data_IF_390980573251
#
_entry.id   IF_390980573251
#
_cell.length_a   1.000
_cell.length_b   1.000
_cell.length_c   1.000
_cell.angle_alpha   90.00
_cell.angle_beta   90.00
_cell.angle_gamma   90.00
#
_symmetry.space_group_name_H-M   'P 1'
#
loop_
_entity.id
_entity.type
_entity.pdbx_description
1 polymer ?
#
# COMPACT_ATOMS: atom_id res chain seq x y z
N UNK A 1 -2.70 -39.60 17.65
CA UNK A 1 -1.49 -39.60 16.41
C UNK A 1 -0.97 -38.49 16.51
N UNK A 2 0.71 -37.99 17.05
CA UNK A 2 1.63 -37.09 16.74
C UNK A 2 1.34 -36.52 15.27
N UNK A 3 0.57 -35.48 16.10
CA UNK A 3 0.79 -33.98 14.87
C UNK A 3 1.69 -33.55 14.32
N UNK A 4 1.88 -33.65 12.50
CA UNK A 4 2.98 -33.38 11.93
C UNK A 4 3.60 -31.97 12.58
N UNK A 5 4.81 -32.08 12.36
CA UNK A 5 5.54 -31.09 12.56
C UNK A 5 5.64 -29.97 11.75
N UNK A 6 5.34 -28.68 11.72
CA UNK A 6 6.04 -27.61 10.55
C UNK A 6 6.87 -26.45 11.17
N UNK A 7 7.90 -26.27 10.23
CA UNK A 7 8.62 -25.29 11.09
C UNK A 7 7.97 -23.80 10.45
N UNK A 8 7.89 -22.40 11.29
CA UNK A 8 6.81 -21.11 10.28
C UNK A 8 8.18 -20.12 10.32
N UNK A 9 8.81 -19.95 9.64
CA UNK A 9 9.90 -18.46 9.24
C UNK A 9 9.11 -17.29 9.07
N UNK A 10 8.99 -16.58 10.09
CA UNK A 10 7.99 -15.27 10.19
C UNK A 10 8.65 -14.15 10.10
N UNK A 11 9.07 -13.03 8.55
CA UNK A 11 9.58 -12.57 8.66
C UNK A 11 9.30 -10.59 8.97
N UNK A 12 10.17 -10.20 9.65
CA UNK A 12 9.85 -9.09 9.89
C UNK A 12 11.09 -8.01 9.34
N UNK A 13 10.14 -6.67 8.96
CA UNK A 13 9.28 -6.28 9.37
C UNK A 13 8.22 -6.63 8.47
N UNK A 14 6.80 -6.98 9.48
CA UNK A 14 5.59 -7.07 8.23
C UNK A 14 3.93 -6.15 8.93
N UNK A 15 3.06 -6.74 8.38
CA UNK A 15 2.12 -5.42 8.99
C UNK A 15 2.01 -4.14 9.20
N UNK A 16 1.05 -3.67 9.57
CA UNK A 16 1.10 -2.02 9.61
C UNK A 16 2.55 -1.48 9.48
N UNK A 17 2.42 -0.19 8.92
CA UNK A 17 3.43 0.84 8.51
C UNK A 17 2.96 1.78 9.43
N UNK A 18 3.59 2.86 9.55
CA UNK A 18 3.30 4.12 10.02
C UNK A 18 2.37 5.26 9.40
N UNK A 19 1.99 4.93 8.10
CA UNK A 19 1.51 5.56 7.57
C UNK A 19 -0.15 4.89 7.48
N UNK A 20 -0.17 3.82 7.49
CA UNK A 20 -1.16 3.33 7.97
C UNK A 20 -1.87 3.30 9.21
N UNK A 21 -1.03 3.05 10.39
CA UNK A 21 -1.71 3.69 11.72
C UNK A 21 -1.90 4.74 11.85
N UNK A 22 -0.96 5.50 11.26
CA UNK A 22 -1.58 7.27 11.25
C UNK A 22 -2.84 7.28 10.93
N UNK A 23 -3.66 6.74 9.51
CA UNK A 23 -4.60 6.50 9.05
C UNK A 23 -6.25 6.69 9.60
N UNK A 24 -5.55 5.37 10.35
CA UNK A 24 -6.36 4.57 11.10
C UNK A 24 -6.73 5.62 12.62
N UNK A 25 -5.73 6.09 13.12
CA UNK A 25 -5.91 6.78 14.35
C UNK A 25 -6.39 8.36 13.56
N UNK A 26 -6.54 8.61 12.78
CA UNK A 26 -7.33 9.55 11.88
C UNK A 26 -8.98 9.80 12.02
N UNK A 27 -9.42 8.18 11.71
CA UNK A 27 -10.73 8.06 11.77
C UNK A 27 -11.19 7.74 13.06
N UNK A 28 -10.50 6.75 13.89
CA UNK A 28 -11.07 6.86 15.13
C UNK A 28 -10.91 8.10 16.11
N UNK A 29 -9.52 9.56 16.22
CA UNK A 29 -10.10 10.29 16.82
C UNK A 29 -10.89 11.80 16.08
N UNK A 30 -11.48 11.56 14.74
CA UNK A 30 -12.46 12.06 14.17
C UNK A 30 -13.38 11.79 14.61
N UNK A 31 -13.95 10.22 15.18
CA UNK A 31 -15.23 9.83 15.51
C UNK A 31 -15.56 10.35 17.35
N UNK A 32 -14.17 10.25 17.25
CA UNK A 32 -14.22 10.99 19.43
C UNK A 32 -14.56 12.35 19.46
N UNK A 33 -13.73 13.06 18.53
CA UNK A 33 -13.73 14.43 18.65
C UNK A 33 -15.03 15.13 17.95
N UNK A 34 -15.82 14.52 16.76
CA UNK A 34 -16.94 15.00 16.08
C UNK A 34 -18.46 13.88 16.41
N UNK A 35 -17.81 12.93 17.05
CA UNK A 35 -19.18 11.96 17.23
C UNK A 35 -19.29 11.42 15.79
N UNK A 36 -20.52 9.99 16.04
CA UNK A 36 -21.02 9.47 14.77
C UNK A 36 -21.97 10.26 13.89
N UNK A 37 -22.21 10.22 12.77
CA UNK A 37 -21.04 9.26 11.65
C UNK A 37 -19.85 10.06 11.51
N UNK A 38 -18.92 9.38 11.03
CA UNK A 38 -17.99 10.31 10.14
C UNK A 38 -17.74 9.54 9.37
N UNK A 39 -17.79 10.48 7.99
CA UNK A 39 -17.53 10.00 6.60
C UNK A 39 -15.91 9.75 6.35
N UNK A 40 -16.12 8.78 5.70
CA UNK A 40 -14.10 8.14 4.50
C UNK A 40 -14.66 8.14 3.24
N UNK A 41 -13.87 9.01 2.19
CA UNK A 41 -13.87 8.80 0.88
C UNK A 41 -12.87 7.72 0.92
N UNK A 42 -13.63 6.45 0.24
CA UNK A 42 -12.58 5.18 -0.34
C UNK A 42 -12.29 4.42 1.01
N UNK A 43 -11.83 3.49 0.92
CA UNK A 43 -11.48 2.53 1.89
C UNK A 43 -10.50 3.44 2.72
N UNK A 44 -10.08 3.91 3.98
CA UNK A 44 -9.14 4.28 4.43
C UNK A 44 -7.53 3.80 4.34
N UNK A 45 -7.93 2.61 4.27
CA UNK A 45 -6.55 1.33 3.88
C UNK A 45 -6.87 0.42 2.90
N UNK A 46 -6.60 -0.10 2.54
CA UNK A 46 -6.68 -1.40 1.53
C UNK A 46 -6.73 -2.88 2.40
N UNK A 47 -7.68 -2.56 3.39
CA UNK A 47 -8.14 -3.96 4.19
C UNK A 47 -9.25 -3.70 4.92
N UNK A 48 -10.18 -5.05 4.45
CA UNK A 48 -11.65 -5.45 4.92
C UNK A 48 -11.68 -5.53 6.32
N UNK A 49 -10.69 -5.72 7.38
CA UNK A 49 -10.90 -6.26 8.33
C UNK A 49 -11.03 -4.81 9.24
N UNK A 50 -10.03 -4.01 8.58
CA UNK A 50 -9.85 -2.73 9.28
C UNK A 50 -11.07 -1.74 9.10
N UNK A 51 -11.24 -2.00 7.59
CA UNK A 51 -12.70 -1.21 7.37
C UNK A 51 -14.12 -1.27 8.27
N UNK A 52 -14.03 -2.85 8.26
CA UNK A 52 -14.93 -3.32 8.72
C UNK A 52 -15.06 -3.26 10.38
N UNK A 53 -14.06 -2.89 11.06
CA UNK A 53 -13.92 -2.52 12.52
C UNK A 53 -14.37 -0.68 12.30
N UNK A 54 -13.67 -0.19 11.12
CA UNK A 54 -14.33 1.40 11.69
C UNK A 54 -15.38 1.25 11.39
N UNK A 55 -16.43 0.90 10.51
CA UNK A 55 -17.75 0.57 10.39
C UNK A 55 -18.16 0.81 11.66
N UNK A 56 -18.06 -0.73 12.64
CA UNK A 56 -18.76 -1.01 13.57
C UNK A 56 -18.34 0.40 14.67
N UNK A 57 -17.43 1.09 14.48
CA UNK A 57 -16.81 2.12 15.35
C UNK A 57 -17.82 3.21 15.28
N UNK A 58 -18.61 3.19 13.77
CA UNK A 58 -19.05 4.40 13.43
C UNK A 58 -18.61 5.43 11.90
N UNK A 59 -17.78 4.84 11.46
CA UNK A 59 -17.60 5.49 9.88
C UNK A 59 -18.36 5.00 9.24
N UNK A 60 -18.51 5.77 7.94
CA UNK A 60 -19.50 5.77 6.80
C UNK A 60 -18.59 5.75 5.81
N UNK A 61 -18.05 4.68 4.93
CA UNK A 61 -17.60 4.66 3.56
C UNK A 61 -18.16 4.92 2.58
N UNK A 62 -17.93 5.88 1.55
CA UNK A 62 -18.16 6.71 0.30
C UNK A 62 -17.03 6.41 -0.59
N UNK A 63 -17.77 6.33 -1.71
CA UNK A 63 -17.03 6.34 -3.05
C UNK A 63 -17.06 7.99 -3.34
N UNK A 64 -18.10 8.62 -3.43
CA UNK A 64 -17.88 9.91 -3.33
C UNK A 64 -18.24 11.01 -2.73
N UNK A 65 -18.20 12.16 -2.47
CA UNK A 65 -18.92 13.24 -1.95
C UNK A 65 -19.99 13.34 -2.03
N UNK A 66 -20.55 13.71 -2.74
CA UNK A 66 -22.42 13.51 -3.65
C UNK A 66 -22.62 12.71 -2.54
N UNK A 67 -22.51 11.39 -2.45
CA UNK A 67 -23.29 10.48 -1.90
C UNK A 67 -23.25 10.69 -0.37
N UNK A 68 -22.61 11.59 0.41
CA UNK A 68 -22.96 12.12 1.57
C UNK A 68 -24.04 13.21 2.03
N UNK A 69 -25.05 12.33 2.58
CA UNK A 69 -26.26 12.86 2.50
C UNK A 69 -26.33 14.12 3.99
N UNK A 70 -25.99 14.00 4.53
CA UNK A 70 -25.26 15.19 5.48
C UNK A 70 -24.24 15.40 5.88
N UNK A 71 -23.89 16.75 4.75
CA UNK A 71 -22.83 17.83 4.51
C UNK A 71 -22.15 18.22 5.67
N UNK A 72 -22.88 18.40 6.57
CA UNK A 72 -22.59 19.10 8.08
C UNK A 72 -21.59 18.04 9.07
N UNK A 73 -21.57 16.97 8.75
CA UNK A 73 -20.52 15.48 9.32
C UNK A 73 -19.32 15.79 8.50
N UNK A 74 -18.34 15.55 9.09
CA UNK A 74 -16.98 15.78 8.42
C UNK A 74 -16.82 14.53 7.77
N UNK A 75 -16.11 14.56 6.93
CA UNK A 75 -15.06 13.77 5.52
C UNK A 75 -13.70 13.50 5.86
N UNK A 76 -13.17 12.39 5.82
CA UNK A 76 -12.09 11.99 5.59
C UNK A 76 -11.32 11.34 4.36
N UNK A 77 -10.40 11.83 4.18
CA UNK A 77 -9.73 11.36 2.66
C UNK A 77 -8.69 10.14 2.92
N UNK A 78 -8.51 9.46 2.15
CA UNK A 78 -7.69 7.87 2.70
C UNK A 78 -6.80 8.16 2.68
N UNK A 79 -5.76 6.95 2.79
CA UNK A 79 -4.10 7.53 3.25
C UNK A 79 -3.70 7.27 1.51
N UNK A 80 -4.66 6.99 0.36
CA UNK A 80 -3.79 6.78 -0.50
C UNK A 80 -3.62 8.33 -1.46
N UNK A 81 -4.07 9.28 -1.10
CA UNK A 81 -4.25 10.96 -1.59
C UNK A 81 -5.82 10.63 -2.57
N UNK A 82 -5.62 12.00 -2.34
CA UNK A 82 -6.80 12.23 -3.57
C UNK A 82 -6.40 13.40 -4.12
N UNK A 83 -7.38 13.35 -5.94
CA UNK A 83 -7.24 14.66 -6.67
C UNK A 83 -7.19 15.88 -6.33
N UNK A 84 -6.74 16.96 -6.49
CA UNK A 84 -6.92 18.51 -5.84
C UNK A 84 -8.50 18.88 -6.09
N UNK A 85 -8.82 18.03 -7.30
CA UNK A 85 -10.57 18.77 -7.09
C UNK A 85 -11.00 18.50 -6.07
N UNK A 86 -10.61 17.21 -5.12
CA UNK A 86 -11.68 16.52 -4.06
C UNK A 86 -11.77 17.73 -3.28
N UNK A 87 -10.83 18.12 -2.39
CA UNK A 87 -10.80 19.24 -1.54
C UNK A 87 -10.93 20.09 -1.92
N UNK A 88 -11.39 20.52 -3.42
CA UNK A 88 -12.20 21.83 -3.91
C UNK A 88 -13.42 21.80 -3.64
N UNK A 89 -13.44 20.51 -4.18
CA UNK A 89 -15.22 19.88 -4.29
C UNK A 89 -15.57 19.97 -2.76
N UNK A 90 -15.14 19.57 -1.16
CA UNK A 90 -15.51 19.18 -0.19
C UNK A 90 -15.33 21.06 0.40
N UNK A 91 -14.78 21.68 -0.19
CA UNK A 91 -15.43 23.34 0.49
C UNK A 91 -15.98 23.85 -0.57
N UNK A 92 -16.44 23.30 -1.56
CA UNK A 92 -17.83 23.86 -1.81
C UNK A 92 -19.03 23.40 -1.50
N UNK A 93 -19.34 22.20 -0.98
CA UNK A 93 -20.24 21.98 -0.13
C UNK A 93 -19.80 22.39 1.48
N UNK A 94 -19.00 23.42 1.86
CA UNK A 94 -19.32 23.69 3.01
C UNK A 94 -18.51 22.35 4.15
N UNK A 95 -17.98 21.38 3.40
CA UNK A 95 -17.91 20.16 4.15
C UNK A 95 -16.49 20.73 5.08
N UNK A 96 -16.35 19.52 6.44
CA UNK A 96 -15.32 20.04 7.15
C UNK A 96 -14.73 19.00 6.63
N UNK A 97 -13.69 18.46 6.46
CA UNK A 97 -12.60 17.14 5.57
C UNK A 97 -11.25 17.31 6.37
N UNK A 98 -10.50 16.13 6.81
CA UNK A 98 -9.58 15.58 7.43
C UNK A 98 -8.84 14.78 6.20
N UNK A 99 -7.75 15.22 5.85
CA UNK A 99 -6.87 14.52 5.18
C UNK A 99 -6.26 13.73 5.78
N UNK A 100 -6.11 12.54 5.75
CA UNK A 100 -5.48 11.50 6.11
C UNK A 100 -4.44 10.66 4.67
N UNK A 101 -3.97 11.19 4.03
CA UNK A 101 -3.04 11.04 2.86
C UNK A 101 -1.59 10.59 3.58
N UNK A 102 -0.70 9.70 3.51
CA UNK A 102 0.22 9.20 4.09
C UNK A 102 1.16 9.79 3.53
N UNK A 103 1.93 10.87 4.40
CA UNK A 103 3.37 11.94 4.30
C UNK A 103 4.36 11.31 3.35
N UNK A 104 4.42 10.21 2.96
CA UNK A 104 5.22 9.69 1.90
C UNK A 104 4.53 9.97 0.52
N UNK A 105 3.63 9.50 0.29
CA UNK A 105 2.11 9.94 -0.63
C UNK A 105 2.07 11.22 -0.97
N UNK A 106 1.73 12.31 0.36
CA UNK A 106 2.08 13.50 -0.03
C UNK A 106 3.49 13.99 -0.69
N UNK A 107 4.74 13.65 0.04
CA UNK A 107 6.24 13.87 -0.39
C UNK A 107 5.96 13.91 -2.24
N UNK A 108 5.38 12.70 -2.54
CA UNK A 108 5.36 12.16 -3.99
C UNK A 108 4.48 13.53 -5.15
N UNK A 109 3.38 13.52 -4.42
CA UNK A 109 2.08 15.07 -4.72
C UNK A 109 3.30 16.11 -4.75
N UNK A 110 3.81 16.54 -4.06
CA UNK A 110 4.28 17.14 -3.62
C UNK A 110 5.41 17.42 -5.29
N UNK A 111 6.42 16.72 -5.01
CA UNK A 111 7.61 16.46 -5.84
C UNK A 111 6.97 16.46 -6.99
N UNK A 112 5.76 15.81 -7.90
CA UNK A 112 4.64 15.87 -9.12
C UNK A 112 4.15 17.08 -9.80
N UNK A 113 4.56 17.88 -8.18
CA UNK A 113 3.64 19.18 -8.97
C UNK A 113 5.19 20.07 -9.22
N UNK A 114 6.54 19.84 -8.40
CA UNK A 114 7.29 21.11 -8.15
C UNK A 114 8.05 20.47 -9.43
N UNK A 115 8.07 19.34 -9.83
CA UNK A 115 8.61 19.30 -11.66
C UNK A 115 7.87 19.69 -12.60
N UNK A 116 6.82 19.58 -12.53
CA UNK A 116 5.71 20.53 -13.45
C UNK A 116 6.10 22.44 -13.55
N UNK A 117 5.78 22.34 -12.36
CA UNK A 117 6.28 23.95 -12.03
C UNK A 117 7.21 24.66 -12.51
N UNK A 118 8.49 23.20 -13.01
CA UNK A 118 9.82 23.68 -13.65
C UNK A 118 9.57 23.60 -14.92
N UNK A 119 8.61 22.48 -15.57
CA UNK A 119 8.18 22.77 -16.81
C UNK A 119 8.30 21.07 -17.15
N UNK A 120 8.92 20.07 -16.57
CA UNK A 120 8.54 18.80 -17.26
C UNK A 120 7.25 18.48 -17.49
N UNK A 121 7.09 17.57 -18.68
CA UNK A 121 6.12 16.48 -18.17
C UNK A 121 6.47 15.19 -17.83
N UNK A 122 5.68 14.74 -16.43
CA UNK A 122 5.85 13.80 -15.77
C UNK A 122 5.58 12.50 -16.43
N UNK A 123 6.26 11.45 -16.35
CA UNK A 123 5.79 10.28 -16.31
C UNK A 123 5.58 9.66 -14.68
N UNK A 124 4.62 9.03 -14.69
CA UNK A 124 4.09 8.09 -12.87
C UNK A 124 4.26 6.83 -13.47
N UNK A 125 5.34 5.54 -12.88
CA UNK A 125 5.12 4.50 -12.94
C UNK A 125 4.34 3.93 -12.03
N UNK A 126 3.37 3.29 -12.63
CA UNK A 126 2.15 2.89 -10.88
C UNK A 126 1.20 1.94 -11.98
N UNK A 127 0.15 1.55 -11.33
CA UNK A 127 -1.02 0.76 -12.00
C UNK A 127 -2.06 1.37 -11.63
N UNK A 128 -2.62 0.83 -13.11
CA UNK A 128 -3.63 1.83 -13.98
C UNK A 128 -5.13 1.40 -12.42
N UNK A 129 -5.90 3.05 -12.59
CA UNK A 129 -6.94 2.58 -11.28
C UNK A 129 -6.61 2.94 -10.08
N UNK A 130 -5.34 2.77 -9.56
CA UNK A 130 -4.76 2.44 -7.95
C UNK A 130 -5.19 4.25 -7.50
N UNK A 131 -6.40 3.99 -6.38
CA UNK A 131 -6.10 5.23 -5.85
C UNK A 131 -5.27 6.12 -5.60
N UNK A 132 -3.82 5.96 -5.06
CA UNK A 132 -2.88 6.60 -4.94
C UNK A 132 -2.16 7.26 -6.59
N UNK A 133 -2.32 6.37 -7.51
CA UNK A 133 -2.08 6.88 -8.79
C UNK A 133 -2.98 7.69 -9.39
N UNK A 134 -4.47 7.95 -9.77
CA UNK A 134 -5.05 8.82 -9.19
C UNK A 134 -4.94 9.86 -8.88
N UNK A 135 -5.19 9.74 -7.42
CA UNK A 135 -4.41 11.19 -6.91
C UNK A 135 -3.24 11.31 -6.88
N UNK A 136 -2.30 11.05 -7.37
CA UNK A 136 -1.04 11.99 -7.92
C UNK A 136 -1.57 12.61 -9.25
N UNK A 137 -2.11 11.45 -10.17
CA UNK A 137 -1.97 12.18 -11.48
C UNK A 137 -3.08 13.31 -11.60
N UNK A 138 -3.91 13.01 -10.55
CA UNK A 138 -4.57 14.47 -10.11
C UNK A 138 -4.14 15.79 -9.45
N UNK A 139 -3.20 15.78 -9.08
CA UNK A 139 -2.30 17.15 -9.32
C UNK A 139 -1.99 17.50 -9.66
N UNK A 140 -1.87 17.34 -11.21
CA UNK A 140 -1.50 18.01 -12.52
C UNK A 140 -2.52 18.36 -13.04
N UNK A 141 -2.45 19.38 -14.22
CA UNK A 141 -3.50 19.83 -15.42
C UNK A 141 -3.53 18.34 -16.40
N UNK A 142 -4.86 18.18 -16.91
CA UNK A 142 -4.74 16.63 -17.86
C UNK A 142 -3.76 17.28 -19.03
N UNK A 143 -2.92 16.10 -19.06
CA UNK A 143 -2.23 15.97 -19.78
C UNK A 143 -0.67 16.26 -19.68
N UNK A 144 -0.30 16.85 -18.59
CA UNK A 144 0.80 17.07 -17.84
C UNK A 144 1.65 15.57 -17.51
N UNK A 145 0.71 14.54 -16.60
CA UNK A 145 1.35 13.27 -16.89
C UNK A 145 0.85 11.70 -17.34
N UNK A 146 1.81 11.09 -18.07
CA UNK A 146 1.28 9.91 -18.29
C UNK A 146 2.14 8.97 -17.38
N UNK A 147 1.33 7.44 -17.33
CA UNK A 147 1.32 6.64 -16.46
C UNK A 147 1.99 5.84 -17.70
N UNK A 148 2.95 4.49 -16.67
CA UNK A 148 3.51 3.55 -17.16
C UNK A 148 3.80 2.40 -16.04
N UNK A 149 2.67 1.08 -16.58
CA UNK A 149 2.95 0.35 -15.42
C UNK A 149 3.56 -0.89 -15.23
N UNK A 150 4.74 -0.99 -17.06
CA UNK A 150 5.13 -1.63 -17.08
C UNK A 150 6.44 -2.10 -17.87
N UNK A 151 7.66 -3.05 -18.09
CA UNK A 151 8.54 -2.54 -18.96
C UNK A 151 7.79 -2.72 -20.45
N UNK A 152 6.93 -3.25 -20.76
CA UNK A 152 6.57 -3.25 -22.46
C UNK A 152 6.06 -1.56 -22.62
N UNK A 153 4.80 -0.93 -21.79
CA UNK A 153 4.60 0.10 -22.06
C UNK A 153 6.01 1.01 -22.14
N UNK A 154 7.29 1.17 -20.99
CA UNK A 154 8.34 1.59 -21.19
C UNK A 154 8.94 1.52 -22.51
N UNK A 155 9.07 0.33 -22.58
CA UNK A 155 9.64 0.35 -24.19
C UNK A 155 8.82 1.08 -25.29
N UNK A 156 7.51 1.17 -24.93
CA UNK A 156 6.63 1.23 -26.64
C UNK A 156 6.67 3.01 -25.85
N UNK A 157 7.06 3.58 -25.07
CA UNK A 157 6.13 4.86 -24.79
C UNK A 157 7.05 6.00 -25.40
N UNK A 158 6.69 6.56 -26.11
CA UNK A 158 6.61 7.75 -27.33
C UNK A 158 6.13 9.18 -26.63
N UNK A 159 7.20 9.80 -26.69
CA UNK A 159 7.17 11.51 -26.16
C UNK A 159 7.64 12.47 -27.26
N UNK A 160 6.74 13.61 -28.19
CA UNK A 160 7.10 13.88 -29.34
C UNK A 160 7.62 15.60 -28.50
N UNK A 161 6.76 16.29 -27.53
CA UNK A 161 7.18 17.09 -27.08
C UNK A 161 8.68 17.60 -26.85
N UNK A 162 8.87 18.87 -26.87
CA UNK A 162 10.06 19.46 -26.85
C UNK A 162 10.67 19.65 -25.45
N UNK A 163 9.32 18.90 -24.19
CA UNK A 163 9.63 19.52 -23.04
C UNK A 163 10.65 18.62 -22.46
N UNK A 164 11.39 18.87 -21.22
CA UNK A 164 12.34 18.11 -20.53
C UNK A 164 11.00 16.96 -20.10
N UNK A 165 11.23 15.84 -19.85
CA UNK A 165 10.89 14.68 -19.10
C UNK A 165 11.72 14.57 -17.40
N UNK A 166 10.30 13.84 -16.56
CA UNK A 166 11.10 13.61 -15.31
C UNK A 166 9.87 12.41 -14.62
N UNK A 167 10.09 11.86 -13.70
CA UNK A 167 9.50 10.80 -13.32
C UNK A 167 9.16 10.51 -12.14
N UNK A 168 8.13 9.88 -11.43
CA UNK A 168 7.77 9.53 -10.44
C UNK A 168 7.01 8.14 -9.92
N UNK A 169 7.31 7.61 -9.12
CA UNK A 169 6.36 6.35 -9.00
C UNK A 169 5.62 6.33 -7.60
N UNK A 170 4.98 5.73 -7.98
CA UNK A 170 3.76 4.92 -6.83
C UNK A 170 4.61 3.78 -5.37
N UNK A 171 3.97 4.69 -4.48
CA UNK A 171 5.11 3.86 -3.02
C UNK A 171 5.19 2.71 -3.29
N UNK A 172 4.11 1.80 -3.20
CA UNK A 172 3.68 -0.06 -3.10
C UNK A 172 4.12 -0.68 -4.26
N UNK A 173 5.35 -0.21 -5.45
CA UNK A 173 5.63 -0.86 -6.35
C UNK A 173 7.04 -2.39 -5.94
N UNK A 174 7.48 -3.16 -7.04
CA UNK A 174 8.14 -4.08 -6.95
C UNK A 174 9.31 -3.30 -7.03
N UNK A 175 10.11 -3.19 -6.01
CA UNK A 175 11.36 -2.01 -6.15
C UNK A 175 12.48 -2.61 -7.42
N UNK A 176 12.23 -4.33 -7.60
CA UNK A 176 13.11 -4.58 -8.75
C UNK A 176 12.80 -4.13 -10.01
N UNK A 177 11.19 -4.42 -10.40
CA UNK A 177 10.35 -4.23 -11.38
C UNK A 177 10.51 -2.69 -11.71
N UNK A 178 9.96 -1.94 -10.62
CA UNK A 178 10.74 -0.41 -11.12
C UNK A 178 11.66 -0.13 -11.37
N UNK A 179 12.97 -0.88 -10.73
CA UNK A 179 13.86 -0.51 -11.58
C UNK A 179 14.42 -0.44 -13.21
N UNK A 180 13.70 -2.11 -13.50
CA UNK A 180 14.16 -2.40 -14.96
C UNK A 180 13.12 -1.45 -15.54
N UNK A 181 11.85 -1.09 -14.72
CA UNK A 181 11.73 0.51 -15.92
C UNK A 181 11.86 1.44 -16.11
N UNK A 182 13.00 2.01 -14.86
CA UNK A 182 13.61 3.13 -14.91
C UNK A 182 14.92 2.98 -15.56
N UNK A 183 15.39 2.04 -15.91
CA UNK A 183 16.53 1.78 -16.61
C UNK A 183 15.99 1.91 -17.91
N UNK A 184 15.16 1.06 -19.02
CA UNK A 184 14.32 1.27 -20.02
C UNK A 184 14.62 2.95 -20.46
N UNK A 185 13.82 3.81 -19.36
CA UNK A 185 13.27 5.22 -19.46
C UNK A 185 14.24 5.59 -19.90
N UNK A 186 15.85 5.67 -19.07
CA UNK A 186 16.79 6.43 -18.70
C UNK A 186 17.35 5.93 -19.74
N UNK A 187 17.57 4.79 -20.61
CA UNK A 187 18.05 4.49 -21.99
C UNK A 187 17.36 5.23 -23.12
N UNK A 188 16.33 4.71 -23.44
CA UNK A 188 15.12 5.85 -24.13
C UNK A 188 15.14 7.48 -23.84
N UNK A 189 15.37 7.94 -22.75
CA UNK A 189 15.30 9.27 -22.60
C UNK A 189 16.55 9.54 -21.64
N UNK A 190 17.98 10.16 -22.52
CA UNK A 190 18.94 10.41 -21.38
C UNK A 190 18.85 11.65 -21.14
N UNK A 191 18.79 11.88 -19.86
CA UNK A 191 18.48 13.12 -19.53
C UNK A 191 17.40 13.37 -18.71
N UNK A 192 16.41 12.21 -18.27
CA UNK A 192 15.30 11.90 -18.02
C UNK A 192 15.47 12.07 -16.19
N UNK A 193 14.77 13.48 -15.49
CA UNK A 193 14.76 13.76 -14.32
C UNK A 193 14.26 12.79 -13.04
N UNK A 194 15.06 12.23 -12.46
CA UNK A 194 14.91 11.45 -11.41
C UNK A 194 14.12 12.22 -10.13
N UNK A 195 13.18 11.39 -8.95
CA UNK A 195 12.65 12.13 -8.24
C UNK A 195 14.09 12.50 -7.34
N UNK A 196 14.05 13.41 -6.55
CA UNK A 196 14.76 13.82 -4.96
C UNK A 196 15.57 13.03 -4.24
N UNK A 197 14.27 12.39 -4.08
CA UNK A 197 14.64 10.68 -3.21
C UNK A 197 14.04 9.63 -3.90
N UNK A 198 14.01 8.85 -3.39
CA UNK A 198 13.05 6.97 -3.82
C UNK A 198 11.94 7.13 -3.46
N UNK A 199 11.03 7.23 -4.50
CA UNK A 199 9.29 7.41 -4.42
C UNK A 199 8.43 6.27 -3.31
N UNK A 200 9.11 4.89 -3.67
CA UNK A 200 8.93 3.54 -2.86
C UNK A 200 9.27 3.86 -1.58
N UNK A 201 8.29 3.43 -0.81
CA UNK A 201 8.60 3.68 0.75
C UNK A 201 9.23 2.79 1.33
N UNK A 202 9.42 3.67 2.62
CA UNK A 202 10.22 2.45 3.31
C UNK A 202 9.72 1.16 4.21
N UNK A 203 8.47 1.25 4.00
CA UNK A 203 7.48 0.08 4.43
C UNK A 203 7.40 -1.10 2.91
N UNK A 204 7.69 -0.52 2.38
CA UNK A 204 7.72 -1.12 0.91
C UNK A 204 8.99 -1.86 0.92
N UNK A 205 10.12 -1.48 0.87
CA UNK A 205 11.85 -1.41 0.56
C UNK A 205 11.66 -2.76 1.57
N UNK A 206 11.49 -2.52 2.99
CA UNK A 206 11.83 -3.44 4.17
C UNK A 206 11.07 -4.84 4.35
N UNK A 207 10.02 -4.67 3.74
CA UNK A 207 9.03 -5.54 3.63
C UNK A 207 9.35 -6.99 2.29
N UNK A 208 9.73 -6.23 1.09
CA UNK A 208 9.92 -6.71 0.19
C UNK A 208 11.62 -7.57 0.26
N UNK A 209 12.11 -6.80 1.28
CA UNK A 209 14.03 -7.43 1.79
C UNK A 209 13.42 -8.68 3.12
N UNK A 210 12.84 -8.51 4.28
CA UNK A 210 12.71 -9.35 4.61
C UNK A 210 11.52 -10.84 4.37
N UNK A 211 10.85 -10.34 3.15
CA UNK A 211 10.42 -11.38 2.30
C UNK A 211 11.71 -12.09 1.40
N UNK A 212 12.21 -11.57 0.81
CA UNK A 212 13.40 -11.84 0.06
C UNK A 212 14.23 -12.86 1.07
N UNK A 213 14.52 -12.46 1.99
CA UNK A 213 15.53 -13.20 3.19
C UNK A 213 15.10 -14.34 3.67
N UNK A 214 13.79 -14.68 3.58
CA UNK A 214 13.56 -16.29 4.12
C UNK A 214 12.82 -16.68 3.14
N UNK A 215 11.92 -16.44 1.77
CA UNK A 215 11.70 -16.93 0.57
C UNK A 215 12.32 -18.19 0.35
N UNK A 216 13.20 -18.41 0.20
CA UNK A 216 14.23 -19.88 -1.32
C UNK A 216 14.27 -20.58 0.56
N UNK A 217 14.03 -20.65 1.79
CA UNK A 217 14.28 -21.40 2.84
C UNK A 217 12.36 -22.28 3.28
N UNK A 218 11.59 -21.80 2.23
CA UNK A 218 10.22 -21.92 2.32
C UNK A 218 10.22 -22.83 1.23
N UNK A 219 9.14 -24.17 2.00
CA UNK A 219 8.61 -25.14 0.31
C UNK A 219 6.98 -24.50 0.24
N UNK A 220 6.72 -23.50 0.90
CA UNK A 220 5.02 -22.65 1.03
C UNK A 220 5.69 -21.22 1.47
N UNK A 221 4.76 -20.20 0.89
CA UNK A 221 5.23 -18.39 1.41
C UNK A 221 3.86 -18.48 1.79
N UNK A 222 3.08 -17.40 2.95
CA UNK A 222 1.98 -16.93 3.13
C UNK A 222 2.27 -15.70 3.09
N UNK A 223 1.31 -14.81 2.22
CA UNK A 223 1.47 -13.16 2.47
C UNK A 223 -0.24 -13.19 2.65
N UNK A 224 -0.24 -12.73 4.44
CA UNK A 224 -1.96 -12.03 4.90
C UNK A 224 -1.93 -10.75 4.79
N UNK A 225 -3.08 -10.36 3.55
CA UNK A 225 -3.45 -9.10 3.20
C UNK A 225 -4.94 -9.18 2.02
N UNK A 226 -4.92 -7.86 1.70
CA UNK A 226 -6.32 -8.52 0.92
C UNK A 226 -5.59 -8.05 -0.81
N UNK A 227 -6.90 -8.44 -1.46
CA UNK A 227 -6.35 -8.69 -3.23
C UNK A 227 -6.20 -7.12 -3.38
N UNK A 228 -6.70 -6.27 -3.25
CA UNK A 228 -6.58 -4.97 -3.70
C UNK A 228 -5.86 -3.81 -2.79
N UNK A 229 -4.99 -4.76 -2.05
CA UNK A 229 -3.25 -4.00 -1.84
C UNK A 229 -2.49 -4.65 -2.44
N UNK A 230 -1.86 -3.72 -3.11
CA UNK A 230 -0.50 -3.23 -3.83
C UNK A 230 0.40 -3.85 -3.09
N UNK A 231 0.99 -3.46 -1.84
CA UNK A 231 1.51 -3.80 -0.95
C UNK A 231 1.74 -5.64 -0.98
N UNK A 232 0.28 -5.94 -0.90
CA UNK A 232 0.36 -7.36 -0.38
C UNK A 232 0.36 -8.35 -1.61
N UNK A 233 -0.28 -7.88 -2.65
CA UNK A 233 0.62 -8.51 -4.19
C UNK A 233 1.59 -8.63 -4.46
N UNK A 234 2.53 -7.72 -4.42
CA UNK A 234 3.53 -7.30 -4.56
C UNK A 234 4.45 -8.62 -3.53
N UNK A 235 4.53 -8.64 -2.09
CA UNK A 235 5.51 -9.46 -1.65
C UNK A 235 4.77 -10.94 -1.92
N UNK A 236 3.64 -11.44 -2.73
CA UNK A 236 3.70 -12.33 -2.98
C UNK A 236 4.76 -13.09 -4.21
N UNK A 237 4.70 -11.67 -4.96
CA UNK A 237 5.39 -11.89 -6.32
C UNK A 237 6.87 -11.84 -5.93
N UNK A 238 6.66 -11.45 -4.79
CA UNK A 238 8.42 -11.37 -4.73
C UNK A 238 8.82 -12.35 -4.00
N UNK A 239 8.21 -12.83 -3.32
CA UNK A 239 8.37 -14.48 -2.56
C UNK A 239 8.50 -15.52 -3.76
N UNK A 240 7.75 -14.96 -4.75
CA UNK A 240 8.11 -16.03 -6.15
C UNK A 240 9.30 -15.96 -6.97
N UNK A 241 9.75 -14.93 -6.95
CA UNK A 241 10.86 -14.32 -7.65
C UNK A 241 12.20 -14.50 -6.73
N UNK A 242 12.11 -15.14 -5.16
CA UNK A 242 12.94 -15.25 -4.39
C UNK A 242 13.29 -16.95 -4.44
N UNK A 243 12.51 -17.27 -4.97
CA UNK A 243 12.86 -18.74 -5.16
C UNK A 243 11.58 -20.05 -4.63
N UNK A 244 10.50 -18.92 -3.60
CA UNK A 244 9.61 -20.05 -3.25
C UNK A 244 8.32 -19.50 -4.17
N UNK A 245 8.42 -20.40 -5.11
CA UNK A 245 7.01 -20.33 -6.41
C UNK A 245 5.88 -21.14 -5.78
N UNK A 246 5.56 -21.32 -4.29
CA UNK A 246 4.48 -21.80 -4.09
C UNK A 246 3.87 -20.83 -3.03
N UNK A 247 3.65 -19.74 -3.39
CA UNK A 247 3.56 -18.27 -2.66
C UNK A 247 2.13 -17.86 -3.02
N UNK A 248 1.25 -17.80 -2.38
CA UNK A 248 0.05 -17.49 -2.08
C UNK A 248 -0.38 -15.99 -0.79
N UNK A 249 -0.88 -15.18 -1.39
CA UNK A 249 -2.05 -14.16 -0.61
C UNK A 249 -3.58 -15.02 0.11
N UNK A 250 -3.38 -14.69 1.30
CA UNK A 250 -4.33 -14.91 2.37
C UNK A 250 -5.24 -14.35 2.33
N UNK A 251 -6.25 -13.80 2.01
CA UNK A 251 -7.59 -12.59 2.55
C UNK A 251 -8.28 -12.84 4.02
N UNK A 252 -8.94 -14.30 3.99
CA UNK A 252 -9.24 -14.71 5.13
C UNK A 252 -8.77 -16.38 5.09
N UNK A 253 -9.47 -16.82 6.77
CA UNK A 253 -9.31 -17.60 7.68
C UNK A 253 -9.98 -19.03 6.70
N UNK A 254 -10.81 -19.01 5.74
CA UNK A 254 -11.33 -20.01 5.03
C UNK A 254 -10.30 -20.35 4.12
N UNK A 255 -9.33 -19.44 3.45
CA UNK A 255 -9.02 -19.57 2.35
C UNK A 255 -7.46 -20.42 2.51
N UNK A 256 -6.99 -21.12 3.62
CA UNK A 256 -5.97 -21.65 4.53
C UNK A 256 -5.88 -22.96 3.41
N UNK A 257 -5.02 -22.98 2.72
CA UNK A 257 -4.36 -24.39 2.19
C UNK A 257 -4.01 -25.44 3.01
N UNK A 258 -4.69 -25.95 3.47
CA UNK A 258 -4.34 -27.09 4.84
C UNK A 258 -3.98 -28.33 4.02
N UNK A 259 -4.26 -28.88 2.31
CA UNK A 259 -3.78 -29.93 1.52
C UNK A 259 -2.30 -29.69 1.46
N UNK A 260 -2.05 -28.33 1.12
CA UNK A 260 -0.62 -27.63 0.59
C UNK A 260 0.39 -27.87 2.02
N UNK A 261 -0.05 -27.27 2.99
CA UNK A 261 0.43 -26.98 4.69
C UNK A 261 1.10 -28.56 5.05
N UNK A 262 0.25 -29.57 4.76
CA UNK A 262 0.62 -31.26 4.90
C UNK A 262 1.60 -31.43 4.03
N UNK A 263 1.69 -30.96 2.83
CA UNK A 263 3.04 -31.77 2.46
C UNK A 263 4.44 -30.82 2.59
N UNK A 264 4.44 -29.38 2.97
CA UNK A 264 5.55 -28.78 3.24
C UNK A 264 5.99 -28.79 4.79
N UNK A 265 7.24 -28.40 4.99
CA UNK A 265 7.95 -28.52 6.19
C UNK A 265 8.28 -27.35 7.10
N UNK A 266 8.54 -26.47 5.90
CA UNK A 266 9.10 -24.94 6.50
C UNK A 266 7.97 -24.57 5.44
N UNK A 267 7.32 -23.02 6.39
CA UNK A 267 6.22 -22.27 5.71
C UNK A 267 6.83 -20.47 6.28
N UNK A 268 6.91 -19.92 4.67
CA UNK A 268 7.06 -18.39 5.10
C UNK A 268 6.16 -17.73 5.19
N UNK A 269 5.40 -17.29 6.15
CA UNK A 269 5.02 -16.47 6.46
C UNK A 269 5.46 -14.71 6.50
N UNK A 270 4.32 -13.97 5.72
CA UNK A 270 4.49 -12.30 5.90
C UNK A 270 3.03 -11.69 5.71
N UNK A 271 3.31 -10.55 5.89
CA UNK A 271 1.79 -9.36 5.77
C UNK A 271 2.00 -8.48 5.43
N UNK A 272 1.08 -8.12 4.64
CA UNK A 272 1.22 -6.24 3.83
C UNK A 272 1.52 -5.69 4.61
N UNK A 273 1.47 -4.15 4.92
CA UNK A 273 1.39 -2.63 5.39
C UNK A 273 -0.16 -2.13 5.72
N UNK A 274 -1.05 -2.82 5.33
CA UNK A 274 -2.59 -2.74 5.62
C UNK A 274 -2.98 -3.94 6.07
N UNK A 275 -2.48 -4.67 6.91
CA UNK A 275 -2.51 -6.03 7.41
C UNK A 275 -2.15 -6.01 8.93
N UNK A 276 -3.38 -5.97 10.20
CA UNK A 276 -2.87 -5.70 11.43
C UNK A 276 -2.21 -6.99 11.61
N UNK A 277 -1.51 -6.84 12.51
CA UNK A 277 -1.02 -7.91 12.83
C UNK A 277 -1.76 -9.47 13.73
N UNK A 278 -3.00 -9.05 14.00
CA UNK A 278 -3.80 -10.11 14.79
C UNK A 278 -4.12 -11.13 13.04
N UNK A 279 -4.00 -10.59 11.63
CA UNK A 279 -4.14 -11.62 11.69
C UNK A 279 -3.54 -12.76 10.94
N UNK A 280 -2.05 -12.12 11.50
CA UNK A 280 -0.97 -13.02 11.37
C UNK A 280 -0.82 -14.00 12.48
N UNK A 281 -1.51 -13.70 13.86
CA UNK A 281 -1.59 -14.77 14.68
C UNK A 281 -2.54 -15.53 14.94
N UNK A 282 -3.75 -15.09 14.22
CA UNK A 282 -5.36 -15.61 13.95
C UNK A 282 -4.49 -16.49 12.93
N UNK A 283 -3.97 -16.72 12.16
CA UNK A 283 -3.37 -17.16 11.18
C UNK A 283 -2.59 -18.79 12.06
N UNK A 284 -1.30 -17.89 12.46
CA UNK A 284 -0.42 -19.01 12.94
C UNK A 284 -1.49 -19.78 13.99
N UNK A 285 -2.43 -19.61 14.68
CA UNK A 285 -3.16 -20.50 15.48
C UNK A 285 -4.32 -21.02 15.03
N UNK A 286 -4.50 -21.03 13.93
CA UNK A 286 -5.35 -22.05 13.14
C UNK A 286 -4.27 -23.20 13.00
N UNK A 287 -2.98 -22.76 12.26
CA UNK A 287 -2.53 -24.10 12.21
C UNK A 287 -1.93 -24.81 13.49
N UNK A 288 -1.95 -24.28 14.32
CA UNK A 288 -1.03 -25.03 15.91
C UNK A 288 -2.71 -26.07 16.01
N UNK A 289 -3.27 -25.46 15.88
CA UNK A 289 -4.91 -26.29 15.83
C UNK A 289 -4.56 -27.69 14.90
N UNK A 290 -3.81 -28.31 14.21
CA UNK A 290 -3.74 -28.87 13.20
C UNK A 290 -2.35 -29.30 13.40
N UNK A 291 -1.04 -28.81 13.21
CA UNK A 291 0.16 -29.06 13.63
C UNK A 291 0.86 -28.86 14.60
N UNK A 292 1.64 -29.20 15.18
CA UNK A 292 2.65 -28.66 15.86
C UNK A 292 3.54 -27.97 14.98
N UNK A 293 3.78 -26.97 15.87
CA UNK A 293 4.42 -25.30 15.20
C UNK A 293 5.42 -25.09 15.83
N UNK A 294 6.66 -24.84 15.12
CA UNK A 294 7.51 -24.10 15.87
C UNK A 294 7.74 -22.65 14.96
N UNK A 295 8.33 -21.81 15.53
CA UNK A 295 8.24 -20.58 14.84
C UNK A 295 9.44 -20.00 15.23
N UNK A 296 10.22 -19.37 14.05
CA UNK A 296 11.10 -18.39 14.49
C UNK A 296 10.78 -17.38 13.41
N UNK A 297 11.23 -15.93 14.41
CA UNK A 297 10.98 -15.13 13.45
C UNK A 297 12.65 -14.22 13.54
N UNK A 298 12.57 -13.88 12.15
CA UNK A 298 13.47 -13.37 10.90
C UNK A 298 13.33 -11.75 11.07
N UNK A 299 13.99 -11.40 11.91
CA UNK A 299 14.17 -9.46 11.64
C UNK A 299 15.25 -9.21 10.92
N UNK A 300 15.06 -8.64 9.59
CA UNK A 300 16.39 -7.60 9.31
C UNK A 300 16.37 -6.59 9.82
N UNK A 301 15.33 -5.57 10.01
CA UNK A 301 15.81 -4.01 10.25
C UNK A 301 14.42 -3.78 10.86
N UNK A 302 14.61 -2.54 12.14
CA UNK A 302 13.68 -2.44 13.10
C UNK A 302 12.67 -0.95 12.30
N UNK A 303 11.66 -1.05 12.44
CA UNK A 303 11.10 0.35 12.31
C UNK A 303 10.86 1.19 13.11
N UNK A 304 11.36 2.80 13.24
CA UNK A 304 11.19 3.73 14.13
C UNK A 304 10.15 4.82 13.50
N UNK A 305 9.75 5.01 12.84
CA UNK A 305 9.10 5.59 11.73
C UNK A 305 7.69 5.80 12.56
N UNK A 306 7.39 7.17 13.11
CA UNK A 306 5.97 7.77 13.32
C UNK A 306 5.34 8.56 12.92
N UNK A 307 4.40 8.97 12.29
CA UNK A 307 3.68 10.20 11.62
C UNK A 307 2.16 10.53 12.47
N UNK A 308 2.89 11.84 12.96
CA UNK A 308 1.89 12.63 13.77
C UNK A 308 0.17 13.03 13.18
N UNK A 309 -0.61 12.87 13.71
CA UNK A 309 -1.67 13.13 13.20
C UNK A 309 -2.43 14.61 13.21
N UNK A 310 -2.84 15.07 12.50
CA UNK A 310 -3.04 16.70 11.96
C UNK A 310 -3.65 17.26 13.33
N UNK A 311 -3.09 18.76 13.72
CA UNK A 311 -3.43 19.16 15.23
C UNK A 311 -4.67 19.74 15.20
N UNK A 312 -5.44 19.51 13.99
CA UNK A 312 -7.02 19.75 14.32
C UNK A 312 -7.87 18.71 14.40
N UNK A 313 -7.49 17.37 15.38
CA UNK A 313 -7.96 15.90 15.96
C UNK A 313 -7.23 16.22 17.17
N UNK A 314 -6.60 17.10 17.70
CA UNK A 314 -5.96 16.80 19.21
C UNK A 314 -6.57 17.89 19.87
#
# INVERSE_FOLDING_TARGET
>A
MKNKEIKILLSAPRGFCAGVERAIEIVEKAIQKYGVPVYVRHEIVHNKFVVDDLKKKGAIFVEELEEIKDKTRPVIFSAHGVPKKVPSEAESYNMTYVDATCPLVSKVHREAENLHKSGYHLILIGHQNHPEVVGTMGQLPVGSIDLIQDEDEAEKYEFKEKKKLAFVTQTTLSVDDTKSIISILKDRFPGIREPHKEDICYATTNRQMAVKNIAKNCDIFFVIGSRNSSNSVRLVEVAKKSGCNNAHLIHSQSEIPYHLIEKSKTIGISSGASAPEILVENFIDNLKKKFTVSIDEVEIIKENVVFKVPKKLN
#
